data_IF_237398860681
#
_entry.id   IF_237398860681
#
_cell.length_a   1.000
_cell.length_b   1.000
_cell.length_c   1.000
_cell.angle_alpha   90.00
_cell.angle_beta   90.00
_cell.angle_gamma   90.00
#
_symmetry.space_group_name_H-M   'P 1'
#
loop_
_entity.id
_entity.type
_entity.pdbx_description
1 polymer ?
#
# COMPACT_ATOMS: atom_id res chain seq x y z
N UNK A 1 25.47 -13.83 11.27
CA UNK A 1 26.14 -14.32 10.09
C UNK A 1 25.18 -14.94 9.23
N UNK A 2 25.16 -15.18 8.22
CA UNK A 2 24.19 -14.84 7.21
C UNK A 2 23.98 -16.92 6.71
N UNK A 3 22.70 -17.61 6.51
CA UNK A 3 22.76 -18.69 6.87
C UNK A 3 23.10 -19.34 5.21
N UNK A 4 23.70 -20.36 5.54
CA UNK A 4 24.46 -21.50 4.21
C UNK A 4 23.43 -21.33 3.48
N UNK A 5 23.32 -21.25 2.04
CA UNK A 5 22.47 -20.83 0.96
C UNK A 5 21.92 -19.65 1.16
N UNK A 6 21.87 -18.61 1.43
CA UNK A 6 21.19 -17.47 1.39
C UNK A 6 22.43 -16.43 0.85
N UNK A 7 22.30 -15.38 -0.11
CA UNK A 7 22.51 -14.13 -0.53
C UNK A 7 22.47 -12.99 -0.24
N UNK A 8 23.46 -11.93 -0.47
CA UNK A 8 23.15 -10.71 -0.34
C UNK A 8 23.01 -10.18 -2.00
N UNK A 9 21.91 -9.61 -2.07
CA UNK A 9 22.18 -8.97 -3.25
C UNK A 9 21.21 -7.46 -3.03
N UNK A 10 21.23 -7.02 -4.27
CA UNK A 10 20.81 -5.21 -4.46
C UNK A 10 19.35 -5.62 -4.62
N UNK A 11 18.00 -5.00 -3.79
CA UNK A 11 16.76 -5.02 -3.81
C UNK A 11 16.38 -4.30 -5.63
N UNK A 12 17.21 -3.54 -6.31
CA UNK A 12 16.79 -3.51 -7.44
C UNK A 12 16.73 -4.26 -8.41
N UNK A 13 17.75 -5.64 -8.39
CA UNK A 13 18.39 -6.79 -8.59
C UNK A 13 16.79 -8.08 -8.89
N UNK A 14 15.79 -7.94 -7.96
CA UNK A 14 14.73 -8.42 -7.36
C UNK A 14 13.60 -7.68 -7.93
N UNK A 15 13.22 -6.71 -7.97
CA UNK A 15 11.90 -5.80 -9.01
C UNK A 15 12.53 -4.76 -9.65
N UNK A 16 11.14 -3.77 -10.22
CA UNK A 16 11.47 -2.77 -11.00
C UNK A 16 10.66 -1.72 -10.68
N UNK A 17 11.15 -0.88 -10.97
CA UNK A 17 10.90 0.56 -10.24
C UNK A 17 10.32 2.02 -11.12
N UNK A 18 9.14 2.25 -10.64
CA UNK A 18 8.34 3.17 -11.60
C UNK A 18 8.00 2.49 -13.34
N UNK A 19 8.09 1.36 -13.23
CA UNK A 19 7.81 0.59 -14.63
C UNK A 19 6.20 1.34 -15.29
N UNK A 20 5.37 1.55 -14.66
CA UNK A 20 4.31 2.03 -15.37
C UNK A 20 3.88 3.54 -15.21
N UNK A 21 3.98 4.62 -16.22
CA UNK A 21 3.68 5.83 -15.70
C UNK A 21 2.63 6.58 -16.85
N UNK A 22 1.67 6.94 -16.71
CA UNK A 22 0.81 7.81 -17.43
C UNK A 22 1.52 9.25 -18.03
N UNK A 23 1.25 9.79 -18.98
CA UNK A 23 1.35 11.34 -19.26
C UNK A 23 0.38 12.28 -18.44
N UNK A 24 -0.50 11.60 -17.79
CA UNK A 24 -0.52 12.66 -17.25
C UNK A 24 -2.73 13.16 -17.87
N UNK A 25 -2.61 12.55 -18.90
CA UNK A 25 -4.01 13.19 -19.34
C UNK A 25 -4.80 11.37 -19.53
N UNK A 26 -6.27 11.55 -19.04
CA UNK A 26 -6.75 10.81 -18.40
C UNK A 26 -8.36 11.02 -19.69
N UNK A 27 -9.00 10.05 -19.81
CA UNK A 27 -9.90 10.49 -20.62
C UNK A 27 -11.21 9.34 -20.14
N UNK A 28 -11.10 9.24 -18.86
CA UNK A 28 -11.60 8.42 -17.68
C UNK A 28 -11.74 8.96 -16.49
N UNK A 29 -12.85 8.58 -15.59
CA UNK A 29 -12.94 8.69 -13.69
C UNK A 29 -11.37 8.27 -13.62
N UNK A 30 -10.53 8.72 -12.74
CA UNK A 30 -9.72 8.20 -11.98
C UNK A 30 -9.99 7.98 -10.57
N UNK A 31 -8.92 7.12 -9.82
CA UNK A 31 -9.34 6.67 -8.36
C UNK A 31 -7.89 7.13 -8.07
N UNK A 32 -7.55 8.65 -7.32
CA UNK A 32 -6.16 8.54 -6.62
C UNK A 32 -5.54 8.17 -5.57
N UNK A 33 -4.55 7.63 -5.50
CA UNK A 33 -3.90 7.83 -4.23
C UNK A 33 -2.82 8.87 -3.85
N UNK A 34 -3.15 9.64 -3.36
CA UNK A 34 -1.86 10.57 -2.68
C UNK A 34 -1.16 10.21 -1.39
N UNK A 35 0.09 10.63 -1.45
CA UNK A 35 0.80 10.24 -0.25
C UNK A 35 0.69 10.08 0.94
N UNK A 36 -0.02 11.05 1.51
CA UNK A 36 -0.60 10.99 2.65
C UNK A 36 -2.06 10.84 3.25
N UNK A 37 -2.88 9.16 2.11
CA UNK A 37 -3.62 9.04 2.49
C UNK A 37 -3.62 7.37 2.08
N UNK A 38 -2.47 6.82 2.83
CA UNK A 38 -1.87 5.22 3.14
C UNK A 38 -0.74 5.71 4.33
N UNK A 39 -1.33 5.12 5.18
CA UNK A 39 -0.28 5.29 6.68
C UNK A 39 -0.45 3.07 6.49
N UNK A 40 0.73 2.69 6.39
CA UNK A 40 1.01 1.21 7.17
C UNK A 40 0.08 0.26 6.43
N UNK A 41 -0.07 0.20 5.12
CA UNK A 41 -0.72 -0.62 4.50
C UNK A 41 -2.26 0.25 4.50
N UNK A 42 -2.91 0.72 5.29
CA UNK A 42 -4.35 1.02 5.22
C UNK A 42 -4.29 2.49 4.47
N UNK A 43 -5.24 2.42 3.18
CA UNK A 43 -5.46 3.45 2.65
C UNK A 43 -6.87 3.98 2.90
N UNK A 44 -6.88 5.29 3.43
CA UNK A 44 -7.71 6.04 4.18
C UNK A 44 -9.19 6.79 3.02
N UNK A 45 -8.49 6.99 2.50
CA UNK A 45 -9.72 7.86 1.13
C UNK A 45 -8.94 7.44 -0.27
N UNK A 46 -9.49 7.28 -1.33
CA UNK A 46 -9.46 6.89 -2.88
C UNK A 46 -10.43 8.55 -3.22
N UNK A 47 -9.41 9.01 -3.99
CA UNK A 47 -9.80 10.34 -4.55
C UNK A 47 -10.59 10.06 -5.96
N UNK A 48 -12.10 9.86 -6.01
CA UNK A 48 -12.76 9.93 -7.58
C UNK A 48 -12.47 11.13 -8.41
N UNK A 49 -11.72 11.36 -9.16
CA UNK A 49 -11.44 12.55 -9.95
C UNK A 49 -11.96 12.29 -11.54
N UNK A 50 -12.88 12.88 -11.97
CA UNK A 50 -13.48 13.25 -13.30
C UNK A 50 -12.67 14.04 -14.46
N UNK A 51 -11.91 13.70 -15.03
CA UNK A 51 -11.05 14.80 -15.89
C UNK A 51 -12.20 15.65 -16.91
N UNK A 52 -13.22 15.42 -17.12
CA UNK A 52 -14.50 16.39 -17.61
C UNK A 52 -14.87 17.26 -16.52
N UNK A 53 -14.82 17.67 -15.07
CA UNK A 53 -15.29 18.28 -14.40
C UNK A 53 -13.85 18.96 -13.28
N UNK A 54 -12.89 17.61 -13.02
CA UNK A 54 -11.92 18.03 -11.84
C UNK A 54 -10.28 18.00 -12.60
N UNK A 55 -9.54 19.32 -11.34
CA UNK A 55 -8.41 19.50 -12.10
C UNK A 55 -7.71 18.15 -11.83
N UNK A 56 -7.25 17.63 -12.65
CA UNK A 56 -5.93 16.44 -12.36
C UNK A 56 -4.88 17.01 -11.48
N UNK A 57 -4.43 15.94 -10.13
CA UNK A 57 -3.33 16.39 -9.60
C UNK A 57 -2.02 16.20 -10.73
N UNK A 58 -1.14 17.22 -11.17
CA UNK A 58 0.26 17.22 -11.62
C UNK A 58 0.86 15.84 -11.45
N UNK A 59 0.80 15.19 -10.12
CA UNK A 59 1.50 14.23 -9.83
C UNK A 59 0.45 12.77 -9.88
N UNK A 60 -0.66 12.94 -10.27
CA UNK A 60 -1.46 11.84 -10.81
C UNK A 60 -0.91 11.10 -12.12
N UNK A 61 0.20 10.60 -12.03
CA UNK A 61 0.87 9.34 -12.87
C UNK A 61 1.62 8.01 -12.84
N UNK A 62 1.43 8.15 -11.78
CA UNK A 62 1.95 6.37 -11.63
C UNK A 62 0.77 5.25 -11.87
N UNK A 63 1.21 4.34 -12.32
CA UNK A 63 -0.27 3.53 -13.10
C UNK A 63 0.40 2.25 -12.02
N UNK A 64 -0.60 1.31 -11.36
CA UNK A 64 0.03 -0.16 -9.95
C UNK A 64 -0.95 -0.95 -11.06
N UNK A 65 -0.46 -2.20 -10.09
CA UNK A 65 -0.82 -3.20 -10.48
C UNK A 65 -1.24 -4.41 -9.33
N UNK A 66 -1.69 -5.55 -9.15
CA UNK A 66 -1.96 -6.61 -8.41
C UNK A 66 -0.38 -6.65 -7.91
N UNK A 67 -0.34 -6.33 -6.57
CA UNK A 67 1.23 -6.79 -6.15
C UNK A 67 2.46 -5.83 -5.35
N UNK A 68 1.95 -4.62 -6.44
CA UNK A 68 2.92 -3.22 -6.37
C UNK A 68 2.99 -3.25 -4.86
N UNK A 69 4.14 -2.68 -4.82
CA UNK A 69 4.42 -2.12 -3.25
C UNK A 69 4.61 -0.23 -3.70
N UNK A 70 3.72 0.34 -3.20
CA UNK A 70 4.20 2.21 -3.22
C UNK A 70 4.55 2.56 -1.92
N UNK A 71 5.92 2.80 -2.15
CA UNK A 71 6.97 3.21 -1.02
C UNK A 71 6.97 4.91 -0.91
N UNK A 72 6.23 5.50 0.16
CA UNK A 72 6.49 7.39 0.50
C UNK A 72 8.08 7.63 -0.13
N UNK A 73 8.74 8.49 -1.08
CA UNK A 73 9.75 8.82 -1.08
C UNK A 73 10.35 10.26 -0.16
N UNK A 74 8.71 11.07 0.22
CA UNK A 74 8.97 11.66 1.05
C UNK A 74 8.93 11.27 2.55
N UNK A 75 9.69 11.42 3.24
CA UNK A 75 9.50 11.10 4.94
C UNK A 75 9.48 9.51 5.22
N UNK A 76 9.93 9.16 4.61
CA UNK A 76 9.64 7.28 5.10
C UNK A 76 9.90 7.31 6.61
N UNK A 77 9.61 7.84 7.67
CA UNK A 77 9.76 7.77 9.07
C UNK A 77 7.86 7.53 9.37
N UNK A 78 7.01 8.75 8.21
CA UNK A 78 5.63 8.82 8.34
C UNK A 78 4.78 7.66 8.05
N UNK A 79 5.81 6.56 7.43
CA UNK A 79 4.75 4.98 7.12
C UNK A 79 3.96 5.17 5.97
N UNK A 80 4.05 6.15 5.22
CA UNK A 80 2.81 5.99 3.82
C UNK A 80 3.19 5.03 2.59
N UNK A 81 3.14 3.87 3.20
CA UNK A 81 3.62 2.69 1.82
C UNK A 81 2.59 1.46 2.44
N UNK A 82 2.34 0.96 1.08
CA UNK A 82 1.75 -0.47 1.51
C UNK A 82 1.98 -1.47 0.10
N UNK A 83 1.44 -2.48 -0.02
CA UNK A 83 1.11 -3.21 -1.08
C UNK A 83 -0.36 -3.19 -1.52
N UNK A 84 -0.33 -2.55 -2.84
CA UNK A 84 -2.08 -2.80 -3.41
C UNK A 84 -2.36 -4.44 -3.59
N UNK A 85 -3.44 -4.24 -3.15
CA UNK A 85 -3.95 -5.83 -3.45
C UNK A 85 -5.71 -5.16 -4.00
N UNK A 86 -5.54 -6.41 -5.29
CA UNK A 86 -6.93 -5.98 -5.97
C UNK A 86 -7.29 -4.20 -6.50
N UNK A 87 -6.18 -3.78 -7.29
CA UNK A 87 -6.99 -2.30 -7.47
C UNK A 87 -7.59 -2.34 -8.77
N UNK A 88 -8.38 -1.12 -8.64
CA UNK A 88 -9.35 -0.70 -9.52
C UNK A 88 -9.00 -0.69 -10.89
N UNK A 89 -8.85 -0.84 -11.90
CA UNK A 89 -8.26 -0.71 -13.51
C UNK A 89 -7.67 0.65 -13.28
N UNK A 90 -8.48 1.58 -13.13
CA UNK A 90 -7.96 3.08 -12.97
C UNK A 90 -7.67 3.63 -11.81
N UNK A 91 -6.67 3.18 -11.35
CA UNK A 91 -6.02 3.52 -10.26
C UNK A 91 -4.92 3.98 -10.29
N UNK A 92 -4.83 5.13 -9.83
CA UNK A 92 -3.71 5.82 -10.19
C UNK A 92 -2.96 6.31 -8.76
N UNK A 93 -1.78 6.43 -8.58
CA UNK A 93 -0.89 7.16 -7.51
C UNK A 93 0.07 8.31 -7.65
N UNK A 94 0.03 8.47 -6.85
CA UNK A 94 0.99 10.10 -6.93
C UNK A 94 2.36 9.79 -7.21
N UNK A 95 3.33 10.60 -7.63
CA UNK A 95 4.35 10.42 -8.48
C UNK A 95 5.54 10.32 -7.37
N UNK A 96 4.91 11.04 -5.96
CA UNK A 96 5.86 10.89 -4.52
C UNK A 96 6.09 9.44 -4.36
N UNK A 97 5.49 8.65 -4.79
CA UNK A 97 5.46 7.03 -4.56
C UNK A 97 7.07 6.54 -5.51
N UNK A 98 7.61 5.35 -4.91
CA UNK A 98 8.08 4.95 -5.52
C UNK A 98 7.48 3.47 -5.86
N UNK A 99 6.73 3.31 -7.06
CA UNK A 99 6.04 1.86 -7.05
C UNK A 99 6.58 1.04 -7.53
N UNK A 100 6.86 -0.49 -6.79
CA UNK A 100 8.05 -1.07 -6.73
C UNK A 100 7.35 -2.41 -7.04
N UNK A 101 7.89 -3.08 -8.74
CA UNK A 101 7.11 -4.11 -8.63
C UNK A 101 7.94 -5.70 -8.62
N UNK A 102 8.12 -6.48 -8.26
CA UNK A 102 8.33 -7.74 -7.72
C UNK A 102 8.89 -8.71 -9.27
N UNK A 103 9.91 -8.82 -9.44
CA UNK A 103 10.08 -9.16 -11.12
C UNK A 103 9.89 -11.05 -11.23
N UNK A 104 9.75 -11.25 -9.74
CA UNK A 104 9.26 -12.67 -9.39
C UNK A 104 8.24 -12.30 -8.47
N UNK A 105 6.03 -12.32 -8.44
CA UNK A 105 5.36 -12.75 -7.86
C UNK A 105 5.93 -13.19 -6.31
N UNK A 106 6.35 -13.92 -6.34
CA UNK A 106 6.57 -14.78 -5.21
C UNK A 106 7.73 -13.82 -3.86
N UNK A 107 8.37 -13.29 -4.44
CA UNK A 107 8.95 -11.89 -3.49
C UNK A 107 8.43 -10.74 -3.42
N UNK A 108 6.84 -10.59 -4.30
CA UNK A 108 6.02 -9.06 -3.74
C UNK A 108 6.22 -8.86 -1.76
N UNK A 109 5.75 -10.57 -1.30
CA UNK A 109 5.10 -9.80 0.26
C UNK A 109 7.00 -10.24 0.72
N UNK A 110 7.76 -10.55 1.05
CA UNK A 110 9.00 -10.68 1.16
C UNK A 110 9.68 -9.43 1.06
N UNK A 111 9.64 -9.27 -0.62
CA UNK A 111 10.28 -7.37 -0.52
C UNK A 111 9.59 -6.35 0.39
N UNK A 112 8.16 -6.77 0.75
CA UNK A 112 7.29 -5.46 1.30
C UNK A 112 7.86 -6.03 3.00
N UNK A 113 7.34 -7.17 3.42
CA UNK A 113 8.35 -7.44 4.94
C UNK A 113 9.51 -6.52 5.25
N UNK A 114 10.45 -6.54 4.14
CA UNK A 114 11.75 -5.92 4.09
C UNK A 114 11.48 -4.52 4.03
N UNK A 115 10.95 -4.10 3.23
CA UNK A 115 10.66 -2.35 3.37
C UNK A 115 10.32 -1.81 4.78
N UNK A 116 9.50 -2.67 5.47
CA UNK A 116 8.49 -1.97 6.28
C UNK A 116 9.05 -2.71 7.59
N UNK A 117 10.72 -3.35 7.94
CA UNK A 117 11.40 -3.07 9.34
C UNK A 117 11.25 -2.07 9.67
N UNK A 118 11.64 -1.85 10.83
CA UNK A 118 11.88 -0.68 11.76
C UNK A 118 13.64 -0.24 11.43
N UNK A 119 14.83 -1.05 11.18
CA UNK A 119 15.86 -1.13 11.10
C UNK A 119 16.00 -0.29 9.09
N UNK A 120 15.24 -0.83 8.66
CA UNK A 120 15.22 -0.20 7.07
C UNK A 120 14.57 0.90 6.71
N UNK A 121 13.65 1.33 7.62
CA UNK A 121 12.49 2.55 8.18
C UNK A 121 13.57 3.64 8.17
N UNK A 122 14.52 3.42 9.25
CA UNK A 122 15.18 3.82 10.13
C UNK A 122 16.26 4.35 8.89
N UNK A 123 17.05 3.67 8.27
CA UNK A 123 18.21 3.42 7.70
C UNK A 123 17.57 5.00 6.55
N UNK A 124 16.23 4.45 6.03
CA UNK A 124 16.00 5.48 4.81
C UNK A 124 15.95 6.67 5.27
N UNK A 125 14.92 7.13 6.23
CA UNK A 125 15.19 8.08 6.90
C UNK A 125 16.55 9.37 7.25
N UNK A 126 17.10 8.01 7.68
CA UNK A 126 18.68 9.02 7.68
C UNK A 126 18.79 9.31 6.44
N UNK A 127 19.29 8.69 5.55
CA UNK A 127 19.19 8.59 3.87
C UNK A 127 18.89 10.21 3.74
N UNK A 128 17.44 10.39 4.13
CA UNK A 128 16.27 11.66 3.63
C UNK A 128 16.72 12.68 4.33
N UNK A 129 17.31 12.51 5.53
CA UNK A 129 17.50 13.71 6.33
C UNK A 129 19.03 14.36 6.32
N UNK A 130 20.34 13.48 5.41
CA UNK A 130 21.27 13.90 5.16
C UNK A 130 21.13 14.73 3.40
N UNK A 131 20.18 14.57 2.69
CA UNK A 131 19.53 15.02 1.42
C UNK A 131 19.55 16.73 1.99
N UNK A 132 20.31 17.93 1.27
CA UNK A 132 20.66 18.86 1.66
C UNK A 132 19.12 19.73 1.06
N UNK A 133 17.93 19.31 1.31
CA UNK A 133 16.45 19.61 0.95
C UNK A 133 15.96 20.01 2.22
N UNK A 134 14.71 20.93 2.11
CA UNK A 134 14.40 21.66 3.47
C UNK A 134 12.82 20.63 3.44
N UNK A 135 12.72 19.73 2.81
CA UNK A 135 11.46 18.22 2.81
C UNK A 135 12.61 16.58 2.95
N UNK A 136 12.89 16.50 3.78
CA UNK A 136 13.47 15.39 3.84
C UNK A 136 13.22 14.26 2.86
N UNK A 137 13.40 14.06 2.00
CA UNK A 137 13.11 13.06 0.66
C UNK A 137 14.42 12.11 0.25
N UNK A 138 13.78 11.11 -0.26
CA UNK A 138 14.88 9.50 -0.98
C UNK A 138 14.40 9.82 -2.41
N UNK A 139 15.78 9.39 -3.19
CA UNK A 139 15.79 9.13 -4.47
C UNK A 139 15.04 7.36 -4.55
N UNK A 140 14.35 7.06 -5.84
CA UNK A 140 14.20 5.63 -6.30
C UNK A 140 15.43 4.76 -5.96
N UNK A 141 16.86 5.42 -6.03
CA UNK A 141 18.19 4.42 -6.14
C UNK A 141 18.60 3.85 -4.61
N UNK A 142 17.89 5.13 -3.67
CA UNK A 142 18.10 5.08 -2.54
C UNK A 142 17.92 3.45 -2.19
N UNK A 143 16.13 3.33 -2.26
CA UNK A 143 15.64 1.91 -2.39
C UNK A 143 16.41 0.67 -2.89
N UNK A 144 16.63 1.05 -4.23
CA UNK A 144 17.20 0.24 -5.12
C UNK A 144 18.33 -0.44 -4.44
N UNK A 145 19.61 0.11 -3.91
CA UNK A 145 20.46 -0.05 -3.39
C UNK A 145 20.56 -0.70 -1.90
N UNK A 146 19.45 -0.85 -1.62
CA UNK A 146 19.30 -1.89 -0.05
C UNK A 146 19.92 -2.97 -0.47
N UNK A 147 20.57 -3.33 0.73
CA UNK A 147 21.23 -4.99 0.70
C UNK A 147 19.77 -5.72 1.51
N UNK A 148 19.71 -6.89 0.69
CA UNK A 148 18.44 -7.86 1.07
C UNK A 148 19.12 -9.10 1.30
N UNK A 149 19.37 -9.65 1.89
CA UNK A 149 19.80 -11.26 2.28
C UNK A 149 18.21 -12.06 2.12
N UNK A 150 18.44 -12.59 1.07
CA UNK A 150 17.64 -13.79 0.04
C UNK A 150 17.61 -14.76 0.35
N UNK A 151 17.19 -15.20 0.86
CA UNK A 151 16.33 -16.95 0.90
C UNK A 151 17.10 -17.81 -0.11
N UNK A 152 16.89 -19.39 -0.59
CA UNK A 152 16.78 -20.02 -1.44
C UNK A 152 15.08 -19.80 -2.34
N UNK A 153 14.85 -19.79 -3.28
CA UNK A 153 13.90 -19.92 -4.04
C UNK A 153 12.90 -20.29 -3.47
N UNK A 154 12.92 -21.49 -2.88
CA UNK A 154 12.05 -22.58 -2.45
C UNK A 154 11.46 -22.32 -1.28
N UNK A 155 12.52 -21.22 -0.46
CA UNK A 155 12.06 -21.02 0.72
C UNK A 155 10.60 -19.95 0.67
N UNK A 156 11.36 -18.66 -0.19
CA UNK A 156 10.40 -17.78 -0.38
C UNK A 156 9.11 -18.38 -1.35
N UNK A 157 9.01 -19.43 -2.19
CA UNK A 157 7.70 -19.88 -2.53
C UNK A 157 6.55 -20.56 -1.40
N UNK A 158 6.98 -20.86 -0.49
CA UNK A 158 6.94 -21.40 0.55
C UNK A 158 6.38 -20.32 1.15
N UNK A 159 6.81 -19.38 1.82
CA UNK A 159 6.74 -18.00 2.59
C UNK A 159 6.02 -17.46 1.79
N UNK A 160 5.50 -17.18 0.21
CA UNK A 160 4.91 -16.52 -0.46
C UNK A 160 3.31 -17.33 -0.55
N UNK A 161 3.23 -18.42 -0.39
CA UNK A 161 2.00 -19.24 -0.41
C UNK A 161 1.08 -18.86 0.85
N UNK A 162 1.84 -18.77 2.48
CA UNK A 162 0.97 -18.38 3.46
C UNK A 162 1.00 -16.85 3.40
N UNK A 163 2.27 -16.44 3.14
CA UNK A 163 1.80 -14.63 3.21
C UNK A 163 0.77 -14.14 2.13
N UNK A 164 0.63 -14.92 1.09
CA UNK A 164 -0.64 -14.58 0.16
C UNK A 164 -2.24 -14.44 0.69
N UNK A 165 -1.87 -15.54 1.56
CA UNK A 165 -3.58 -15.73 2.54
C UNK A 165 -3.95 -14.75 3.32
N UNK A 166 -3.12 -15.03 3.88
CA UNK A 166 -2.96 -13.56 5.20
C UNK A 166 -2.90 -12.49 4.69
N UNK A 167 -2.07 -11.71 3.59
CA UNK A 167 -2.94 -10.35 2.91
C UNK A 167 -3.80 -10.43 2.39
N UNK A 168 -4.36 -11.46 1.38
CA UNK A 168 -6.03 -11.91 1.31
C UNK A 168 -7.02 -11.37 2.33
N UNK A 169 -6.80 -11.97 3.44
CA UNK A 169 -7.60 -11.87 4.45
C UNK A 169 -7.28 -10.19 5.20
N UNK A 170 -6.06 -9.54 5.34
CA UNK A 170 -6.18 -8.37 6.02
C UNK A 170 -7.09 -7.65 4.92
N UNK A 171 -6.94 -7.69 3.60
CA UNK A 171 -7.66 -6.72 2.61
C UNK A 171 -8.76 -6.94 2.68
N UNK A 172 -9.60 -7.76 2.62
CA UNK A 172 -11.32 -8.91 3.02
C UNK A 172 -11.47 -8.16 4.37
N UNK A 173 -10.83 -8.17 5.16
CA UNK A 173 -11.25 -7.42 6.87
C UNK A 173 -11.35 -5.74 6.89
N UNK A 174 -10.18 -5.30 6.01
CA UNK A 174 -10.30 -3.79 5.69
C UNK A 174 -11.44 -3.20 5.40
N UNK A 175 -11.72 -3.96 3.97
CA UNK A 175 -12.68 -3.79 3.34
C UNK A 175 -14.23 -3.65 4.09
N UNK A 176 -14.39 -4.93 5.39
CA UNK A 176 -15.51 -5.28 5.70
C UNK A 176 -15.57 -3.97 6.94
N UNK A 177 -14.04 -3.70 7.51
CA UNK A 177 -14.38 -2.95 9.01
C UNK A 177 -14.61 -0.86 7.79
N UNK A 178 -14.96 -1.09 6.99
CA UNK A 178 -14.88 0.18 5.91
C UNK A 178 -16.08 0.02 5.54
N UNK A 179 -17.03 -1.10 5.76
CA UNK A 179 -18.14 -1.49 5.14
C UNK A 179 -19.14 -0.90 6.33
N UNK A 180 -18.28 -1.78 7.42
CA UNK A 180 -19.48 -1.54 8.51
C UNK A 180 -19.43 0.23 9.65
N UNK A 181 -17.87 0.65 9.55
CA UNK A 181 -17.97 1.76 9.24
C UNK A 181 -18.75 2.98 8.72
N UNK A 182 -19.07 2.70 7.59
CA UNK A 182 -20.17 3.25 7.07
C UNK A 182 -21.39 3.30 7.64
N UNK A 183 -21.91 1.90 7.56
CA UNK A 183 -23.12 2.31 7.70
C UNK A 183 -23.32 2.08 9.45
N UNK A 184 -22.61 1.96 10.33
CA UNK A 184 -22.70 2.89 11.47
C UNK A 184 -22.85 4.19 11.73
N UNK A 185 -21.94 5.19 10.81
CA UNK A 185 -21.59 6.53 10.30
C UNK A 185 -23.24 6.98 9.82
N UNK A 186 -23.94 6.26 8.91
CA UNK A 186 -25.07 6.33 8.23
C UNK A 186 -26.33 6.22 9.65
N UNK A 187 -26.09 5.52 10.60
CA UNK A 187 -27.19 4.61 10.95
C UNK A 187 -27.33 5.66 12.02
N UNK A 188 -26.35 5.98 12.74
CA UNK A 188 -26.28 6.56 14.25
C UNK A 188 -26.92 8.04 13.99
N UNK A 189 -26.82 8.41 13.50
CA UNK A 189 -27.58 9.82 13.48
C UNK A 189 -29.29 9.70 13.11
N UNK A 190 -30.22 8.31 12.36
CA UNK A 190 -31.19 7.89 12.63
C UNK A 190 -31.60 7.61 13.59
N UNK A 191 -30.76 6.53 14.54
CA UNK A 191 -31.06 6.08 16.04
C UNK A 191 -31.68 7.19 16.81
N UNK A 192 -30.37 7.95 17.26
CA UNK A 192 -30.11 9.31 17.76
C UNK A 192 -31.60 10.22 17.21
N UNK A 193 -31.98 10.87 16.55
CA UNK A 193 -33.23 11.22 15.73
C UNK A 193 -34.28 10.89 16.12
N UNK A 194 -34.36 9.50 16.79
CA UNK A 194 -35.85 8.58 16.36
C UNK A 194 -36.43 8.11 14.85
N UNK A 195 -35.90 8.09 14.34
CA UNK A 195 -36.02 7.73 12.88
C UNK A 195 -36.21 5.98 12.61
N UNK A 196 -35.08 5.31 13.21
CA UNK A 196 -35.48 4.07 13.40
C UNK A 196 -34.96 3.85 14.68
N UNK A 197 -35.64 2.51 15.12
CA UNK A 197 -35.72 1.57 16.57
C UNK A 197 -34.78 0.27 16.33
N UNK A 198 -34.13 -0.21 16.66
CA UNK A 198 -33.68 -1.12 17.21
C UNK A 198 -34.41 -2.02 17.61
N UNK A 199 -35.09 -3.00 16.94
CA UNK A 199 -35.68 -3.90 17.89
C UNK A 199 -34.68 -4.99 18.57
N UNK A 200 -35.24 -4.96 20.34
CA UNK A 200 -34.26 -5.40 20.77
C UNK A 200 -34.72 -7.20 21.41
N UNK A 201 -35.32 -7.91 20.28
CA UNK A 201 -36.07 -9.29 20.45
C UNK A 201 -34.74 -9.83 20.09
N UNK A 202 -33.81 -9.84 21.13
CA UNK A 202 -32.49 -10.92 21.78
C UNK A 202 -33.06 -12.35 22.21
N UNK A 203 -34.97 -12.41 21.89
CA UNK A 203 -35.08 -14.23 22.39
C UNK A 203 -34.38 -15.30 21.23
N UNK A 204 -34.10 -14.33 19.50
CA UNK A 204 -33.39 -15.58 19.45
C UNK A 204 -31.89 -16.27 19.24
N UNK A 205 -31.27 -16.00 20.14
CA UNK A 205 -30.34 -16.02 20.01
C UNK A 205 -29.85 -17.17 21.11
N UNK A 206 -31.04 -17.60 22.26
CA UNK A 206 -30.94 -18.26 23.54
C UNK A 206 -31.44 -19.73 23.41
N UNK A 207 -30.96 -19.84 21.91
CA UNK A 207 -31.47 -21.82 21.89
C UNK A 207 -30.14 -22.23 20.79
N UNK A 208 -28.88 -22.58 21.50
CA UNK A 208 -28.14 -23.25 20.78
C UNK A 208 -26.85 -23.65 21.72
#
# INVERSE_FOLDING_TARGET
>A
EIPKGWNVLKLGEHCSFNKRTSNGYFNHPILYLDTSNITNNTIDELQFLNPSSDIIPSRARRLVQEGDIVYSTVRPNLKHFGIIMNPDYNMVVSTGFAVITANWSAYRYFIYQFLIQAATIENLSTIAQSAVSAYPSINTSDIENLDLVVPPDSMIEKYAKTACRLYLQIDTNYKEIKSLTKQRDELLPLLMNGQVSVNSDLSVYKKR
#
